data_IF_049231900835
#
_entry.id   IF_049231900835
#
_cell.length_a   1.000
_cell.length_b   1.000
_cell.length_c   1.000
_cell.angle_alpha   90.00
_cell.angle_beta   90.00
_cell.angle_gamma   90.00
#
_symmetry.space_group_name_H-M   'P 1'
#
loop_
_entity.id
_entity.type
_entity.pdbx_description
1 polymer ?
#
# COMPACT_ATOMS: atom_id res chain seq x y z
N UNK A 1 0.22 -1.23 17.78
CA UNK A 1 1.06 -2.09 18.85
C UNK A 1 1.50 -3.39 18.96
N UNK A 2 0.25 -4.26 19.30
CA UNK A 2 0.19 -5.82 19.40
C UNK A 2 0.76 -6.28 18.12
N UNK A 3 -0.25 -5.61 17.38
CA UNK A 3 -0.06 -6.32 15.45
C UNK A 3 0.81 -6.14 15.06
N UNK A 4 1.66 -5.10 15.25
CA UNK A 4 2.78 -4.95 14.78
C UNK A 4 4.49 -5.42 15.19
N UNK A 5 3.98 -5.38 16.47
CA UNK A 5 5.23 -6.07 17.56
C UNK A 5 5.08 -7.64 17.97
N UNK A 6 3.99 -8.30 17.82
CA UNK A 6 3.88 -9.66 18.57
C UNK A 6 2.60 -9.62 17.61
N UNK A 7 2.52 -10.05 16.29
CA UNK A 7 1.40 -10.79 15.34
C UNK A 7 1.23 -12.37 15.97
N UNK A 8 2.18 -13.33 16.43
CA UNK A 8 1.85 -14.29 16.65
C UNK A 8 1.22 -15.02 18.42
N UNK A 9 0.95 -13.43 18.94
CA UNK A 9 0.33 -13.85 20.39
C UNK A 9 -1.19 -13.24 19.99
N UNK A 10 -1.45 -12.42 18.36
CA UNK A 10 -2.84 -12.64 18.51
C UNK A 10 -3.57 -13.90 17.93
N UNK A 11 -4.73 -13.88 18.04
CA UNK A 11 -5.36 -15.15 17.81
C UNK A 11 -5.81 -14.87 16.39
N UNK A 12 -6.20 -16.08 15.50
CA UNK A 12 -6.28 -16.11 14.08
C UNK A 12 -7.43 -15.59 14.31
N UNK A 13 -8.58 -15.11 14.56
CA UNK A 13 -9.76 -14.06 13.82
C UNK A 13 -9.34 -13.43 14.62
N UNK A 14 -8.84 -12.74 14.92
CA UNK A 14 -8.75 -10.83 15.17
C UNK A 14 -7.12 -10.37 14.37
N UNK A 15 -6.56 -11.22 14.08
CA UNK A 15 -5.57 -10.44 12.88
C UNK A 15 -6.08 -10.97 12.28
N UNK A 16 -6.88 -12.11 11.17
CA UNK A 16 -7.50 -11.68 10.19
C UNK A 16 -8.94 -10.37 10.12
N UNK A 17 -9.27 -10.34 10.98
CA UNK A 17 -10.10 -8.73 11.28
C UNK A 17 -9.65 -7.81 11.13
N UNK A 18 -8.13 -7.45 11.66
CA UNK A 18 -7.25 -6.17 11.92
C UNK A 18 -6.72 -6.34 10.01
N UNK A 19 -6.66 -7.48 9.71
CA UNK A 19 -5.80 -7.32 8.76
C UNK A 19 -8.03 -6.99 7.08
N UNK A 20 -8.64 -7.18 7.43
CA UNK A 20 -9.65 -6.83 6.54
C UNK A 20 -9.79 -5.29 7.08
N UNK A 21 -10.07 -4.92 8.32
CA UNK A 21 -9.90 -3.32 8.62
C UNK A 21 -8.89 -3.06 7.79
N UNK A 22 -7.48 -2.76 7.90
CA UNK A 22 -6.74 -2.31 7.18
C UNK A 22 -7.01 -2.37 5.84
N UNK A 23 -7.42 -3.61 4.98
CA UNK A 23 -7.48 -3.79 3.64
C UNK A 23 -8.84 -2.65 3.51
N UNK A 24 -9.83 -2.52 3.88
CA UNK A 24 -11.06 -1.34 3.76
C UNK A 24 -10.35 0.10 4.30
N UNK A 25 -9.65 0.16 4.70
CA UNK A 25 -8.84 1.61 5.25
C UNK A 25 -7.96 1.77 4.28
N UNK A 26 -7.22 1.40 3.51
CA UNK A 26 -6.36 1.71 2.59
C UNK A 26 -6.60 1.43 0.97
N UNK A 27 -7.97 0.22 1.01
CA UNK A 27 -8.94 0.19 -0.73
C UNK A 27 -10.00 1.17 -0.13
N UNK A 28 -9.87 2.03 0.69
CA UNK A 28 -11.10 2.92 0.73
C UNK A 28 -10.74 4.32 -0.61
N UNK A 29 -12.09 4.27 -0.89
CA UNK A 29 -11.82 5.30 -2.16
C UNK A 29 -12.41 6.57 -1.47
N UNK A 30 -12.86 6.63 -0.49
CA UNK A 30 -13.34 8.16 0.67
C UNK A 30 -11.77 8.91 0.81
N UNK A 31 -12.12 10.25 0.75
CA UNK A 31 -10.71 10.95 1.05
C UNK A 31 -10.77 10.79 2.89
N UNK A 32 -10.03 10.13 3.45
CA UNK A 32 -9.73 9.54 4.67
C UNK A 32 -8.30 10.52 5.04
N UNK A 33 -8.00 10.38 6.19
CA UNK A 33 -7.01 11.32 6.79
C UNK A 33 -5.37 10.87 6.79
N UNK A 34 -5.58 9.14 5.91
CA UNK A 34 -4.44 8.59 5.79
C UNK A 34 -4.19 8.21 4.45
N UNK A 35 -3.27 7.79 3.80
CA UNK A 35 -2.61 7.40 2.72
C UNK A 35 -3.43 6.11 2.19
N UNK A 36 -4.23 6.25 1.03
CA UNK A 36 -4.52 4.97 0.74
C UNK A 36 -4.01 4.52 -0.68
N UNK A 37 -4.63 3.00 -1.10
CA UNK A 37 -3.67 2.51 -2.43
C UNK A 37 -4.25 3.67 -3.66
N UNK A 38 -4.96 4.45 -3.54
CA UNK A 38 -5.46 5.22 -4.82
C UNK A 38 -4.60 6.31 -4.77
N UNK A 39 -4.28 6.72 -3.82
CA UNK A 39 -3.06 7.92 -3.08
C UNK A 39 -2.01 7.66 -3.66
N UNK A 40 -1.43 6.52 -3.15
CA UNK A 40 -0.37 6.04 -3.50
C UNK A 40 0.38 5.87 -4.75
N UNK A 41 -0.63 5.03 -5.63
CA UNK A 41 -0.81 5.12 -7.08
C UNK A 41 -0.40 6.71 -7.53
N UNK A 42 -1.29 7.43 -7.11
CA UNK A 42 -1.38 9.05 -8.10
C UNK A 42 -0.34 9.55 -7.85
N UNK A 43 0.51 9.54 -6.34
CA UNK A 43 1.95 9.98 -6.35
C UNK A 43 2.95 9.15 -7.15
N UNK A 44 2.98 7.97 -6.88
CA UNK A 44 3.35 7.34 -7.91
C UNK A 44 3.55 7.66 -9.51
N UNK A 45 2.68 7.89 -9.87
CA UNK A 45 2.55 8.51 -11.19
C UNK A 45 3.30 10.01 -11.41
N UNK A 46 2.65 10.69 -10.33
CA UNK A 46 3.27 11.94 -9.98
C UNK A 46 4.43 12.35 -9.99
N UNK A 47 5.21 11.64 -9.20
CA UNK A 47 7.01 11.32 -9.55
C UNK A 47 7.27 10.45 -10.59
N UNK A 48 6.83 9.83 -10.99
CA UNK A 48 7.44 9.17 -12.32
C UNK A 48 7.14 10.36 -12.96
N UNK A 49 6.63 11.03 -13.65
CA UNK A 49 6.53 12.10 -14.47
C UNK A 49 7.83 13.12 -14.30
N UNK A 50 7.83 12.95 -12.96
CA UNK A 50 9.01 14.39 -12.65
C UNK A 50 10.35 13.83 -12.57
N UNK A 51 10.37 11.89 -12.39
CA UNK A 51 11.78 11.51 -12.45
C UNK A 51 12.00 11.52 -13.90
N UNK A 52 11.28 10.88 -15.20
CA UNK A 52 11.02 10.75 -16.10
C UNK A 52 11.62 12.26 -17.08
N UNK A 53 11.21 13.40 -16.39
CA UNK A 53 11.88 14.76 -17.35
C UNK A 53 13.03 15.22 -16.26
N UNK A 54 13.68 14.37 -15.05
CA UNK A 54 14.99 14.35 -14.33
C UNK A 54 16.02 13.50 -14.98
N UNK A 55 15.06 12.42 -16.43
CA UNK A 55 15.86 11.47 -16.44
C UNK A 55 16.87 10.38 -15.83
N UNK A 56 16.11 10.17 -14.12
CA UNK A 56 16.67 9.65 -13.26
C UNK A 56 16.36 7.84 -13.30
N UNK A 57 16.56 7.52 -14.00
CA UNK A 57 16.44 5.83 -14.64
C UNK A 57 16.45 4.67 -13.23
N UNK A 58 17.19 5.14 -11.87
CA UNK A 58 17.13 4.23 -10.95
C UNK A 58 16.27 4.59 -10.05
N UNK A 59 15.14 6.11 -10.15
CA UNK A 59 14.44 6.36 -9.15
C UNK A 59 13.42 5.92 -10.34
N UNK A 60 13.26 6.13 -11.33
CA UNK A 60 11.98 5.44 -11.73
C UNK A 60 12.07 3.77 -11.85
N UNK A 61 12.92 3.21 -11.77
CA UNK A 61 12.93 1.83 -11.48
C UNK A 61 12.59 1.38 -9.95
N UNK A 62 12.92 2.03 -9.06
CA UNK A 62 12.70 2.44 -7.69
C UNK A 62 10.95 2.54 -8.04
N UNK A 63 10.25 3.22 -8.59
CA UNK A 63 9.27 3.38 -8.73
C UNK A 63 8.21 2.53 -9.18
N UNK A 64 8.62 1.75 -10.19
CA UNK A 64 7.72 0.92 -10.97
C UNK A 64 8.21 -0.27 -9.78
N UNK A 65 9.38 -0.63 -8.89
CA UNK A 65 9.29 -1.44 -7.93
C UNK A 65 8.38 -1.68 -6.88
N UNK A 66 8.18 0.00 -6.02
CA UNK A 66 7.03 0.08 -5.17
C UNK A 66 5.65 0.16 -6.11
N UNK A 67 5.52 0.49 -6.81
CA UNK A 67 4.64 -0.36 -7.81
C UNK A 67 3.70 -1.18 -7.83
N UNK A 68 4.58 -2.19 -8.12
CA UNK A 68 4.50 -3.76 -7.70
C UNK A 68 4.15 -4.27 -6.57
N UNK A 69 5.18 -3.57 -5.94
CA UNK A 69 4.63 -4.04 -4.58
C UNK A 69 3.35 -3.78 -3.86
N UNK A 70 2.97 -2.75 -4.58
CA UNK A 70 1.39 -1.59 -3.54
C UNK A 70 0.13 -2.55 -4.51
N UNK A 71 0.89 -2.66 -5.37
CA UNK A 71 -0.25 -3.58 -6.32
C UNK A 71 -0.29 -5.21 -5.83
N UNK A 72 0.33 -5.79 -5.48
CA UNK A 72 0.56 -6.55 -4.51
C UNK A 72 0.01 -6.70 -3.60
N UNK A 73 -0.05 -6.05 -2.46
CA UNK A 73 -0.82 -5.49 -1.67
C UNK A 73 -1.90 -5.70 -1.49
N UNK A 74 -2.88 -4.74 -2.50
CA UNK A 74 -3.76 -4.52 -2.68
C UNK A 74 -4.70 -6.11 -3.05
N UNK A 75 -3.87 -6.37 -4.50
CA UNK A 75 -4.43 -8.31 -4.80
C UNK A 75 -4.03 -8.72 -3.61
N UNK A 76 -3.26 -9.43 -2.64
CA UNK A 76 -3.69 -10.02 -1.59
C UNK A 76 -4.93 -9.46 -0.49
N UNK A 77 -5.01 -8.37 -0.23
CA UNK A 77 -6.12 -7.65 0.65
C UNK A 77 -7.35 -8.08 -0.03
N UNK A 78 -7.50 -7.82 -1.53
CA UNK A 78 -8.56 -7.84 -2.28
C UNK A 78 -9.61 -9.79 -2.28
N UNK A 79 -8.28 -10.27 -1.95
CA UNK A 79 -8.44 -11.86 -2.21
C UNK A 79 -8.51 -12.46 -0.75
N UNK A 80 -8.98 -11.41 0.67
CA UNK A 80 -8.79 -12.06 1.98
C UNK A 80 -9.99 -11.74 2.84
#
# INVERSE_FOLDING_TARGET
IIYQEAPEALPKDMFKSIKREIAKRILSERHEKWWTVSTCFNEIDTLRDKYTNENDQEKLKFLDELNDYVMSIQKKYENA
#
